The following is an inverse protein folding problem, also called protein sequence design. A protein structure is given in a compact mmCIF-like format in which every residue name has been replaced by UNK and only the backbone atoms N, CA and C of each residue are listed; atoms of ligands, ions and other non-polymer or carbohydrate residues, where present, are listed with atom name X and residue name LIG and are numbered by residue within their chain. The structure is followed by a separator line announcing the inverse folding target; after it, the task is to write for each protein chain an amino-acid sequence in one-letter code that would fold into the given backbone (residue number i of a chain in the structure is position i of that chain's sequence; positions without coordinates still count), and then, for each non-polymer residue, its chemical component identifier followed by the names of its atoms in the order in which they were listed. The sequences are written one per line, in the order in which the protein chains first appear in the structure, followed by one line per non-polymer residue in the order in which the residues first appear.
data_IF_454667539530
#
_entry.id   IF_454667539530
#
_cell.length_a   1.000
_cell.length_b   1.000
_cell.length_c   1.000
_cell.angle_alpha   90.00
_cell.angle_beta   90.00
_cell.angle_gamma   90.00
#
_symmetry.space_group_name_H-M   'P 1'
#
loop_
_entity.id
_entity.type
_entity.pdbx_description
1 polymer ?
#
# COMPACT_ATOMS: atom_id res chain seq x y z
N UNK A 1 -20.60 -12.61 -8.70
CA UNK A 1 -19.06 -12.62 -9.14
C UNK A 1 -18.29 -13.13 -8.19
N UNK A 2 -17.35 -13.93 -7.96
CA UNK A 2 -16.29 -14.40 -7.37
C UNK A 2 -15.04 -13.60 -7.63
N UNK A 3 -14.75 -12.73 -6.26
CA UNK A 3 -13.10 -12.03 -6.22
C UNK A 3 -12.28 -13.05 -7.08
N UNK A 4 -11.87 -12.67 -8.24
CA UNK A 4 -10.72 -13.53 -8.63
C UNK A 4 -8.94 -13.29 -8.68
N UNK A 5 -8.04 -13.73 -7.96
CA UNK A 5 -6.84 -12.96 -8.06
C UNK A 5 -5.97 -14.38 -8.00
N UNK A 6 -4.72 -14.35 -9.04
CA UNK A 6 -3.87 -15.17 -9.17
C UNK A 6 -2.20 -14.65 -8.61
N UNK A 7 -1.73 -14.01 -8.79
CA UNK A 7 -0.65 -13.25 -8.53
C UNK A 7 -0.41 -12.34 -7.63
N UNK A 8 0.55 -11.51 -7.13
CA UNK A 8 0.31 -10.49 -6.39
C UNK A 8 1.64 -10.32 -5.45
N UNK A 9 2.33 -9.07 -5.61
CA UNK A 9 3.27 -8.69 -4.57
C UNK A 9 2.72 -7.98 -2.55
N UNK A 10 3.79 -8.32 -2.04
CA UNK A 10 3.26 -7.34 -0.62
C UNK A 10 4.25 -6.33 -0.89
N UNK A 11 3.89 -5.11 0.27
CA UNK A 11 4.22 -4.05 0.28
C UNK A 11 5.11 -3.82 1.67
N UNK A 12 5.59 -5.21 1.85
CA UNK A 12 6.22 -5.26 3.24
C UNK A 12 7.00 -3.70 4.12
N UNK A 13 7.40 -3.68 5.00
CA UNK A 13 8.18 -2.14 5.54
C UNK A 13 7.35 -1.46 5.42
N UNK A 14 6.72 -0.96 4.97
CA UNK A 14 5.90 0.39 4.83
C UNK A 14 4.93 0.63 6.12
N UNK A 15 3.79 0.61 5.66
CA UNK A 15 2.24 0.74 7.32
C UNK A 15 2.56 -0.69 7.78
N UNK A 16 3.32 -1.93 7.90
CA UNK A 16 3.64 -2.60 8.46
C UNK A 16 5.03 -3.03 8.83
N UNK A 17 5.49 -3.19 9.96
CA UNK A 17 7.03 -3.52 10.20
C UNK A 17 7.70 -2.81 9.88
N UNK A 18 7.54 -1.72 10.43
CA UNK A 18 8.60 -0.32 9.92
C UNK A 18 8.01 1.08 10.96
N UNK A 19 9.13 2.08 11.52
CA UNK A 19 9.04 2.37 12.22
C UNK A 19 9.12 3.97 11.52
N UNK A 20 9.47 3.87 10.06
CA UNK A 20 9.14 5.15 9.22
C UNK A 20 8.12 5.71 9.96
N UNK A 21 8.60 7.54 9.82
CA UNK A 21 7.12 8.25 10.07
C UNK A 21 7.33 9.51 9.31
N UNK A 22 6.22 10.30 9.08
CA UNK A 22 6.51 11.24 7.57
C UNK A 22 6.95 11.27 6.67
N UNK A 23 8.34 11.85 6.63
CA UNK A 23 8.49 12.16 5.29
C UNK A 23 9.17 10.99 4.22
N UNK A 24 9.60 10.17 5.55
CA UNK A 24 10.42 8.76 5.31
C UNK A 24 9.62 7.70 4.90
N UNK A 25 8.51 7.78 5.61
CA UNK A 25 6.98 6.84 5.30
C UNK A 25 6.34 7.09 3.91
N UNK A 26 6.37 8.56 3.61
CA UNK A 26 5.82 9.04 2.69
C UNK A 26 6.67 8.99 1.36
N UNK A 27 7.97 8.96 1.24
CA UNK A 27 8.64 8.67 0.47
C UNK A 27 8.87 6.93 -0.20
N UNK A 28 8.46 6.23 0.94
CA UNK A 28 8.81 4.64 0.55
C UNK A 28 8.01 3.48 -0.01
N UNK A 29 6.55 4.32 -0.39
CA UNK A 29 5.73 3.42 -1.49
C UNK A 29 5.22 4.57 -1.66
N UNK A 30 5.23 4.92 -3.36
CA UNK A 30 4.61 6.04 -4.64
C UNK A 30 3.86 5.49 -5.86
N UNK A 31 3.09 6.23 -6.22
CA UNK A 31 2.69 5.80 -7.66
C UNK A 31 3.13 4.92 -8.37
N UNK A 32 4.75 5.31 -8.26
CA UNK A 32 5.62 5.13 -9.86
C UNK A 32 6.04 3.49 -9.12
N UNK A 33 6.12 3.54 -7.96
CA UNK A 33 6.25 1.65 -7.37
C UNK A 33 5.08 0.67 -8.05
N UNK A 34 3.66 1.57 -7.76
CA UNK A 34 2.83 0.76 -8.23
C UNK A 34 2.70 0.52 -9.76
N UNK A 35 3.11 1.47 -10.62
CA UNK A 35 3.07 1.64 -11.91
C UNK A 35 3.69 0.47 -12.44
N UNK A 36 5.46 0.53 -11.75
CA UNK A 36 6.37 -0.56 -12.30
C UNK A 36 5.78 -1.91 -11.78
N UNK A 37 5.10 -2.39 -10.86
CA UNK A 37 4.60 -3.00 -10.34
C UNK A 37 3.40 -3.84 -11.29
N UNK A 38 2.61 -2.99 -11.73
CA UNK A 38 1.81 -3.04 -12.99
C UNK A 38 2.32 -3.94 -14.24
N UNK A 39 3.55 -3.33 -14.27
CA UNK A 39 4.12 -3.73 -15.37
C UNK A 39 5.35 -5.50 -15.51
N UNK A 40 5.49 -5.45 -14.03
CA UNK A 40 6.50 -6.73 -13.52
C UNK A 40 5.68 -7.95 -14.04
N UNK A 41 6.69 -8.86 -14.03
CA UNK A 41 6.30 -10.01 -14.97
C UNK A 41 5.38 -10.14 -15.94
N UNK A 42 5.53 -9.05 -16.71
CA UNK A 42 4.87 -9.00 -18.15
C UNK A 42 3.53 -8.56 -17.96
N UNK A 43 2.87 -7.87 -17.28
CA UNK A 43 1.67 -7.60 -16.96
C UNK A 43 1.30 -8.60 -16.39
N UNK A 44 1.54 -9.51 -15.29
CA UNK A 44 0.97 -10.81 -14.89
C UNK A 44 0.61 -10.54 -13.26
N UNK A 45 1.26 -9.74 -12.73
CA UNK A 45 0.60 -9.45 -11.15
C UNK A 45 -0.60 -8.73 -11.24
N UNK A 46 -1.62 -9.10 -10.52
CA UNK A 46 -3.21 -8.69 -10.87
C UNK A 46 -3.54 -7.91 -9.08
N UNK A 47 -3.01 -8.48 -8.29
CA UNK A 47 -3.16 -7.25 -6.94
C UNK A 47 -1.83 -7.12 -6.29
N UNK A 48 -1.69 -6.26 -5.49
CA UNK A 48 -0.75 -5.73 -4.79
C UNK A 48 -1.96 -5.90 -3.04
N UNK A 49 -1.13 -6.50 -2.08
CA UNK A 49 -1.79 -6.81 -0.57
C UNK A 49 -0.83 -5.94 0.11
N UNK A 50 -1.34 -4.75 0.95
CA UNK A 50 -1.18 -3.69 1.91
C UNK A 50 -1.03 -4.12 3.05
N UNK A 51 -0.15 -4.77 3.51
CA UNK A 51 0.17 -5.61 5.43
C UNK A 51 0.03 -3.94 5.69
N UNK A 52 -0.88 -4.01 6.67
CA UNK A 52 -0.75 -3.00 7.53
C UNK A 52 -0.92 -3.29 9.21
N UNK A 53 0.01 -2.37 10.15
CA UNK A 53 -0.25 -2.89 11.66
C UNK A 53 -0.83 -1.54 11.96
N UNK A 54 -1.61 -2.32 13.75
CA UNK A 54 -2.41 -1.26 14.18
C UNK A 54 -1.92 -0.17 14.31
N UNK A 55 -0.55 0.09 14.97
CA UNK A 55 0.06 1.08 15.68
C UNK A 55 0.65 2.36 14.51
N UNK A 56 0.51 1.80 13.10
CA UNK A 56 0.99 2.72 11.92
C UNK A 56 -0.72 3.45 11.96
N UNK A 57 -2.09 3.18 11.80
CA UNK A 57 -3.07 3.65 11.76
C UNK A 57 -3.84 4.39 13.14
N UNK A 58 -3.66 4.15 13.80
CA UNK A 58 -4.35 4.28 14.87
C UNK A 58 -2.62 4.77 16.41
N UNK A 59 -3.44 6.06 17.00
CA UNK A 59 -2.35 6.34 18.31
C UNK A 59 -3.01 5.57 19.26
N UNK A 60 -2.37 5.70 20.53
CA UNK A 60 -2.46 5.18 21.85
C UNK A 60 -4.33 5.21 22.32
N UNK A 61 -4.77 6.64 22.19
CA UNK A 61 -5.96 6.65 22.25
C UNK A 61 -7.31 6.32 21.23
N UNK A 62 -6.92 5.53 20.12
CA UNK A 62 -7.49 4.85 19.15
C UNK A 62 -7.82 6.16 18.29
N UNK A 63 -7.55 7.29 17.83
CA UNK A 63 -7.54 7.97 17.56
C UNK A 63 -6.91 7.43 16.13
N UNK A 64 -7.52 7.80 14.76
CA UNK A 64 -6.43 7.81 13.53
C UNK A 64 -5.69 8.43 13.03
N UNK A 65 -4.41 8.09 12.65
CA UNK A 65 -3.03 8.74 11.96
C UNK A 65 -3.40 9.57 10.91
N UNK A 66 -4.19 10.32 10.60
CA UNK A 66 -4.40 11.15 9.09
C UNK A 66 -3.35 11.16 7.94
N UNK A 67 -2.05 10.83 8.74
CA UNK A 67 -1.03 10.63 7.35
C UNK A 67 -1.13 8.87 6.82
N UNK A 68 -1.17 8.36 7.86
CA UNK A 68 -1.06 7.00 7.48
C UNK A 68 -2.44 6.58 6.68
N UNK A 69 -3.29 6.51 6.88
CA UNK A 69 -5.01 6.56 6.49
C UNK A 69 -4.71 7.37 4.63
N UNK A 70 -4.04 8.76 5.12
CA UNK A 70 -4.21 9.42 3.64
C UNK A 70 -3.27 8.72 2.76
N UNK A 71 -2.26 8.29 2.72
CA UNK A 71 -1.56 7.08 2.39
C UNK A 71 -2.00 6.01 2.04
N UNK A 72 -2.94 4.99 2.59
CA UNK A 72 -3.46 3.95 2.28
C UNK A 72 -4.38 4.07 1.17
N UNK A 73 -5.14 5.56 1.28
CA UNK A 73 -6.12 5.87 0.49
C UNK A 73 -5.38 6.54 -0.71
N UNK A 74 -4.42 6.83 -0.91
CA UNK A 74 -3.43 7.13 -1.95
C UNK A 74 -3.01 6.10 -2.70
N UNK A 75 -2.28 5.23 -2.00
CA UNK A 75 -2.35 3.44 -2.71
C UNK A 75 -3.07 3.26 -3.39
N UNK A 76 -4.25 3.31 -2.71
CA UNK A 76 -5.64 2.11 -3.33
C UNK A 76 -6.12 2.98 -4.51
N UNK A 77 -6.16 4.40 -4.79
CA UNK A 77 -6.27 5.42 -5.95
C UNK A 77 -5.35 4.74 -6.98
N UNK A 78 -4.09 4.71 -6.45
CA UNK A 78 -2.64 3.94 -7.31
C UNK A 78 -3.09 2.69 -8.43
N UNK A 79 -3.22 1.84 -7.64
CA UNK A 79 -3.79 0.70 -7.68
C UNK A 79 -4.45 0.81 -8.49
N UNK A 80 -6.23 1.18 -8.52
CA UNK A 80 -7.19 1.22 -9.25
C UNK A 80 -6.47 2.12 -10.19
N UNK A 81 -6.07 3.14 -10.88
CA UNK A 81 -5.59 3.64 -12.15
C UNK A 81 -4.89 2.92 -12.89
N UNK A 82 -4.38 1.74 -12.36
CA UNK A 82 -3.03 0.72 -12.58
C UNK A 82 -3.65 -0.18 -13.62
N UNK A 83 -4.71 -0.37 -12.73
CA UNK A 83 -5.69 -1.58 -13.28
C UNK A 83 -5.24 -3.01 -11.99
N UNK A 84 -4.63 -2.70 -11.14
CA UNK A 84 -4.21 -3.67 -9.91
C UNK A 84 -5.29 -3.99 -8.98
#
# INVERSE_FOLDING_TARGET
MAFTIYRGTNISHWLSQSDRRGAERRAFFTQQDVERIARLGGGRLDHIRLPVDEEQLWDENGDPDPEAFGLLEAALDWCEAAGL
#
